data_IF_044499850170
#
_entry.id   IF_044499850170
#
_cell.length_a   1.000
_cell.length_b   1.000
_cell.length_c   1.000
_cell.angle_alpha   90.00
_cell.angle_beta   90.00
_cell.angle_gamma   90.00
#
_symmetry.space_group_name_H-M   'P 1'
#
loop_
_entity.id
_entity.type
_entity.pdbx_description
1 polymer ?
#
# COMPACT_ATOMS: atom_id res chain seq x y z
N UNK A 1 7.92 -19.36 53.56
CA UNK A 1 7.00 -19.77 52.94
C UNK A 1 7.15 -18.93 51.71
N UNK A 2 7.47 -19.46 50.92
CA UNK A 2 7.61 -18.48 49.35
C UNK A 2 5.65 -18.19 49.36
N UNK A 3 5.32 -17.10 49.61
CA UNK A 3 4.06 -16.64 49.60
C UNK A 3 3.69 -16.20 47.83
N UNK A 4 4.20 -16.64 47.10
CA UNK A 4 3.97 -16.60 45.93
C UNK A 4 4.44 -18.00 44.87
N UNK A 5 3.72 -18.45 44.23
CA UNK A 5 4.20 -19.45 42.77
C UNK A 5 3.83 -19.17 41.50
N UNK A 6 4.80 -19.20 40.39
CA UNK A 6 5.07 -18.77 39.32
C UNK A 6 4.43 -19.85 38.52
N UNK A 7 3.13 -20.03 38.19
CA UNK A 7 2.32 -20.93 37.38
C UNK A 7 3.43 -21.03 36.04
N UNK A 8 3.66 -22.11 35.52
CA UNK A 8 3.50 -22.36 33.87
C UNK A 8 2.83 -22.68 32.75
N UNK A 9 2.91 -22.11 31.52
CA UNK A 9 1.62 -22.63 30.32
C UNK A 9 1.94 -24.01 30.56
N UNK A 10 0.77 -24.10 30.62
CA UNK A 10 0.22 -25.65 30.27
C UNK A 10 0.25 -26.49 31.74
N UNK A 11 0.90 -25.68 33.02
CA UNK A 11 0.71 -26.53 34.09
C UNK A 11 -0.81 -26.60 34.50
N UNK A 12 -0.89 -28.03 35.14
CA UNK A 12 -2.08 -28.53 36.00
C UNK A 12 -1.67 -28.38 37.36
N UNK A 13 -2.36 -27.65 37.81
CA UNK A 13 -2.43 -27.07 39.30
C UNK A 13 -3.39 -27.67 40.05
N UNK A 14 -2.82 -28.50 41.02
CA UNK A 14 -4.12 -29.87 41.75
C UNK A 14 -4.70 -28.71 43.10
N UNK A 15 -5.81 -28.99 43.55
CA UNK A 15 -6.51 -28.34 44.36
C UNK A 15 -7.04 -29.54 45.47
N UNK A 16 -6.94 -29.69 47.04
CA UNK A 16 -7.66 -30.53 47.61
C UNK A 16 -8.51 -29.34 48.43
N UNK A 17 -9.87 -29.63 48.44
CA UNK A 17 -10.75 -29.43 48.65
C UNK A 17 -11.31 -30.13 50.50
N UNK A 18 -11.28 -29.37 51.51
CA UNK A 18 -11.27 -30.06 52.38
C UNK A 18 -12.28 -29.56 53.26
N UNK A 19 -13.49 -30.71 53.97
CA UNK A 19 -14.26 -29.65 55.02
C UNK A 19 -13.23 -29.75 56.38
N UNK A 20 -13.41 -28.46 57.30
CA UNK A 20 -12.72 -28.32 58.41
C UNK A 20 -12.98 -28.82 59.10
N UNK A 21 -15.03 -28.70 59.21
CA UNK A 21 -15.08 -29.55 60.66
C UNK A 21 -14.55 -31.12 60.41
N UNK A 22 -14.69 -32.01 59.68
CA UNK A 22 -14.61 -33.45 59.43
C UNK A 22 -13.68 -33.71 59.10
N UNK A 23 -12.47 -33.20 58.80
CA UNK A 23 -11.14 -33.50 57.76
C UNK A 23 -11.38 -33.96 56.43
N UNK A 24 -13.10 -34.38 56.40
CA UNK A 24 -12.65 -35.23 55.26
C UNK A 24 -12.52 -34.20 53.92
N UNK A 25 -11.52 -35.18 52.81
CA UNK A 25 -11.33 -34.16 51.75
C UNK A 25 -11.84 -34.99 50.31
N UNK A 26 -11.68 -33.79 49.34
CA UNK A 26 -11.16 -34.32 47.75
C UNK A 26 -10.17 -33.90 47.13
N UNK A 27 -9.87 -34.08 45.84
CA UNK A 27 -8.75 -33.82 45.21
C UNK A 27 -9.13 -33.06 43.74
N UNK A 28 -9.03 -32.61 43.18
CA UNK A 28 -9.36 -32.02 41.88
C UNK A 28 -8.14 -31.15 40.93
N UNK A 29 -8.24 -31.05 39.72
CA UNK A 29 -7.63 -29.86 39.21
C UNK A 29 -7.79 -29.26 38.05
N UNK A 30 -7.09 -28.18 37.69
CA UNK A 30 -7.21 -27.82 36.64
C UNK A 30 -5.81 -26.90 35.86
N UNK A 31 -6.17 -26.52 34.42
CA UNK A 31 -4.84 -25.99 33.60
C UNK A 31 -4.80 -24.63 33.76
N UNK A 32 -3.40 -24.34 33.44
CA UNK A 32 -3.20 -23.29 33.67
C UNK A 32 -2.52 -22.68 31.92
N UNK A 33 -3.57 -21.75 31.10
CA UNK A 33 -3.35 -21.42 29.52
C UNK A 33 -2.66 -20.33 29.78
N UNK A 34 -1.38 -20.11 29.19
CA UNK A 34 -1.28 -18.91 29.12
C UNK A 34 -1.10 -18.54 27.68
N UNK A 35 -1.83 -17.65 26.72
CA UNK A 35 -1.74 -17.14 25.79
C UNK A 35 -0.98 -15.75 25.33
N UNK A 36 -0.43 -15.82 24.10
CA UNK A 36 0.52 -15.05 23.83
C UNK A 36 0.12 -14.08 22.74
N UNK A 37 0.61 -12.66 22.99
CA UNK A 37 0.13 -11.89 21.28
C UNK A 37 0.97 -12.63 20.12
N UNK A 38 0.96 -12.20 18.63
CA UNK A 38 1.43 -12.64 17.44
C UNK A 38 2.57 -11.52 17.74
N UNK A 39 4.01 -11.74 17.31
CA UNK A 39 4.86 -11.23 17.27
C UNK A 39 5.22 -10.56 15.48
N UNK A 40 4.65 -9.34 15.37
CA UNK A 40 4.37 -8.23 14.18
C UNK A 40 5.86 -7.92 13.62
N UNK A 41 5.50 -8.26 12.05
CA UNK A 41 6.94 -7.29 11.41
C UNK A 41 6.30 -6.11 10.89
N UNK A 42 7.34 -5.52 11.26
CA UNK A 42 7.09 -3.95 10.59
C UNK A 42 6.91 -4.21 8.82
N UNK A 43 5.82 -3.55 8.62
CA UNK A 43 5.75 -4.00 7.00
C UNK A 43 6.39 -2.47 6.24
N UNK A 44 6.75 -2.51 5.21
CA UNK A 44 7.29 -2.06 4.01
C UNK A 44 5.92 -0.66 3.67
N UNK A 45 6.47 0.58 3.46
CA UNK A 45 5.15 1.26 3.34
C UNK A 45 4.46 0.94 1.76
N UNK A 46 3.08 1.28 1.66
CA UNK A 46 2.38 1.32 0.71
C UNK A 46 2.07 2.57 0.10
N UNK A 47 2.52 2.07 -1.58
CA UNK A 47 2.98 3.36 -2.15
C UNK A 47 2.06 2.88 -3.40
N UNK A 48 1.18 4.01 -3.80
CA UNK A 48 0.37 3.81 -5.10
C UNK A 48 0.85 5.06 -5.99
N UNK A 49 0.47 5.67 -7.17
CA UNK A 49 0.62 6.22 -8.01
C UNK A 49 -0.94 6.99 -7.93
N UNK A 50 -1.23 8.33 -7.80
CA UNK A 50 -2.24 9.14 -7.57
C UNK A 50 -3.71 8.60 -9.11
N UNK A 51 -4.54 8.38 -9.04
CA UNK A 51 -5.85 8.45 -9.32
C UNK A 51 -6.37 8.81 -10.51
N UNK A 52 -6.13 10.46 -10.34
CA UNK A 52 -6.37 11.44 -11.00
C UNK A 52 -5.51 12.71 -11.01
N UNK A 53 -6.24 13.94 -12.01
CA UNK A 53 -5.78 15.34 -12.50
C UNK A 53 -6.57 16.24 -11.57
N UNK A 54 -6.52 17.16 -11.22
CA UNK A 54 -5.37 17.71 -10.55
C UNK A 54 -5.12 16.73 -9.46
N UNK A 55 -3.47 16.48 -9.35
CA UNK A 55 -3.00 16.14 -8.31
C UNK A 55 -3.52 16.70 -6.96
N UNK A 56 -4.62 16.20 -6.37
CA UNK A 56 -4.93 16.49 -4.77
C UNK A 56 -4.25 15.48 -3.81
N UNK A 57 -3.23 15.02 -4.27
CA UNK A 57 -2.07 13.70 -3.22
C UNK A 57 -3.09 12.46 -2.52
N UNK A 58 -4.08 12.57 -2.99
CA UNK A 58 -5.11 11.00 -2.67
C UNK A 58 -5.27 9.83 -3.84
N UNK A 59 -5.59 8.67 -2.96
CA UNK A 59 -5.51 7.57 -3.79
C UNK A 59 -6.50 6.86 -3.07
N UNK A 60 -7.54 5.61 -3.90
CA UNK A 60 -7.66 4.27 -3.18
C UNK A 60 -6.58 3.39 -2.62
N UNK A 61 -6.71 3.08 -1.49
CA UNK A 61 -5.80 1.85 -1.07
C UNK A 61 -6.60 0.42 -0.89
N UNK A 62 -6.16 -0.60 -1.28
CA UNK A 62 -6.38 -1.92 -0.12
C UNK A 62 -5.06 -2.01 0.21
N UNK A 63 -5.29 -2.17 1.83
CA UNK A 63 -4.86 -2.32 3.05
C UNK A 63 -4.42 -3.75 3.27
N UNK A 64 -5.28 -4.34 2.95
CA UNK A 64 -4.99 -5.86 3.35
C UNK A 64 -3.85 -6.29 2.60
N UNK A 65 -3.43 -5.85 1.43
CA UNK A 65 -2.45 -6.73 0.94
C UNK A 65 -1.17 -6.20 1.78
N UNK A 66 -1.06 -5.85 2.76
CA UNK A 66 -0.10 -5.97 4.01
C UNK A 66 -0.17 -6.51 5.09
N UNK A 67 -1.39 -7.53 5.45
CA UNK A 67 -1.45 -8.24 6.39
C UNK A 67 -0.70 -9.50 6.31
N UNK A 68 -0.29 -9.94 5.43
CA UNK A 68 0.70 -10.82 5.23
C UNK A 68 2.00 -10.61 5.98
N UNK A 69 2.65 -9.29 5.42
CA UNK A 69 3.12 -8.69 6.12
C UNK A 69 3.80 -8.42 6.96
N UNK A 70 2.27 -7.57 8.03
CA UNK A 70 2.58 -7.92 8.88
C UNK A 70 2.07 -8.31 10.30
N UNK A 71 1.96 -9.66 9.59
CA UNK A 71 1.42 -10.94 10.38
C UNK A 71 2.82 -11.71 10.44
N UNK A 72 3.22 -11.74 9.49
CA UNK A 72 5.15 -12.45 9.32
C UNK A 72 4.76 -13.95 8.96
N UNK A 73 5.64 -14.79 9.02
CA UNK A 73 5.13 -16.41 8.58
C UNK A 73 4.57 -16.96 9.92
N UNK A 74 4.70 -16.53 11.01
CA UNK A 74 4.39 -17.34 12.29
C UNK A 74 3.02 -17.02 13.05
N UNK A 75 2.51 -15.95 11.73
CA UNK A 75 1.06 -15.40 12.29
C UNK A 75 0.17 -15.26 11.50
N UNK A 76 0.76 -16.01 10.26
CA UNK A 76 -0.88 -16.54 8.80
C UNK A 76 -1.34 -17.71 9.54
N UNK A 77 -2.35 -17.78 8.88
CA UNK A 77 -3.51 -19.06 9.04
C UNK A 77 -3.85 -19.08 10.66
N UNK A 78 -3.29 -18.41 11.11
CA UNK A 78 -3.59 -18.74 13.19
C UNK A 78 -4.96 -17.69 13.37
N UNK A 79 -6.04 -17.52 12.58
CA UNK A 79 -7.33 -16.68 12.38
C UNK A 79 -6.96 -15.54 13.42
N UNK A 80 -5.87 -15.11 13.10
CA UNK A 80 -5.56 -13.42 13.72
C UNK A 80 -6.32 -12.45 12.81
N UNK A 81 -6.99 -11.85 13.54
CA UNK A 81 -7.80 -10.40 13.21
C UNK A 81 -7.19 -9.23 12.78
N UNK A 82 -6.99 -9.00 11.83
CA UNK A 82 -6.24 -7.46 11.66
C UNK A 82 -7.30 -6.22 11.42
N UNK A 83 -7.14 -5.05 12.03
CA UNK A 83 -8.23 -4.12 11.82
C UNK A 83 -7.17 -3.03 12.22
N UNK A 84 -7.62 -1.80 11.21
CA UNK A 84 -7.03 -0.51 10.64
C UNK A 84 -7.74 0.74 11.15
N UNK A 85 -6.85 1.57 11.82
CA UNK A 85 -7.45 2.83 12.64
C UNK A 85 -6.55 3.86 12.01
N UNK A 86 -6.92 5.15 12.04
CA UNK A 86 -6.13 6.58 11.72
C UNK A 86 -5.66 7.24 12.84
N UNK A 87 -5.89 6.26 13.78
CA UNK A 87 -5.04 7.50 15.65
C UNK A 87 -4.69 5.70 15.91
N UNK A 88 -3.58 6.34 16.99
CA UNK A 88 -3.25 5.54 18.23
C UNK A 88 -3.95 5.27 19.24
N UNK A 89 -4.91 6.09 19.66
CA UNK A 89 -5.77 6.43 20.47
C UNK A 89 -7.03 5.37 20.27
N UNK A 90 -7.39 5.34 18.91
CA UNK A 90 -8.39 4.43 18.30
C UNK A 90 -7.82 2.85 18.52
N UNK A 91 -6.68 2.82 18.14
CA UNK A 91 -6.70 1.22 18.03
C UNK A 91 -6.03 0.84 19.32
N UNK A 92 -6.04 1.38 20.26
CA UNK A 92 -5.72 1.09 21.80
C UNK A 92 -6.95 0.73 22.69
N UNK A 93 -8.17 1.85 22.00
CA UNK A 93 -9.20 2.01 22.22
C UNK A 93 -10.40 0.48 21.95
N UNK A 94 -10.00 0.42 20.49
CA UNK A 94 -10.47 -0.49 19.93
C UNK A 94 -11.98 0.16 19.21
N UNK A 95 -11.57 1.37 19.31
CA UNK A 95 -13.01 2.55 18.34
C UNK A 95 -12.41 2.97 17.19
N UNK A 96 -13.43 3.07 16.73
CA UNK A 96 -13.59 3.74 15.31
C UNK A 96 -12.42 3.56 14.20
N UNK A 97 -12.67 1.66 14.03
CA UNK A 97 -11.77 1.11 13.02
C UNK A 97 -12.17 1.85 11.92
N UNK A 98 -11.58 1.25 10.69
CA UNK A 98 -11.54 1.58 9.37
C UNK A 98 -12.29 0.75 8.96
N UNK A 99 -13.51 1.05 8.35
CA UNK A 99 -14.78 -0.03 7.99
C UNK A 99 -14.29 -1.14 6.54
N UNK A 100 -13.14 -0.48 5.99
CA UNK A 100 -13.48 -0.96 4.61
C UNK A 100 -11.83 -0.87 4.25
N UNK A 101 -11.04 -1.60 4.94
CA UNK A 101 -9.78 -1.89 4.47
C UNK A 101 -9.13 -2.02 2.96
N UNK A 102 -10.20 -2.69 2.38
CA UNK A 102 -9.73 -3.21 0.89
C UNK A 102 -10.01 -1.58 -0.03
N UNK A 103 -10.88 -0.86 0.63
CA UNK A 103 -10.84 0.77 -0.20
C UNK A 103 -11.28 1.92 0.97
N UNK A 104 -9.93 2.12 1.11
CA UNK A 104 -9.62 3.20 2.29
C UNK A 104 -8.75 4.31 1.03
N UNK A 105 -9.72 5.47 1.46
CA UNK A 105 -8.53 6.67 0.51
C UNK A 105 -8.25 7.59 2.07
N UNK A 106 -6.88 7.49 1.29
CA UNK A 106 -5.89 9.02 2.81
C UNK A 106 -6.78 9.86 2.94
N UNK A 107 -6.28 10.69 3.63
CA UNK A 107 -6.80 12.34 4.40
C UNK A 107 -5.52 12.78 3.95
N UNK A 108 -3.91 12.67 4.31
CA UNK A 108 -2.87 13.27 4.10
C UNK A 108 -1.92 12.26 3.27
N UNK A 109 -0.81 13.07 2.61
CA UNK A 109 0.17 12.55 2.19
C UNK A 109 1.27 13.22 2.54
N UNK A 110 2.40 11.79 3.43
CA UNK A 110 1.97 10.50 3.47
C UNK A 110 1.07 10.69 4.62
N UNK A 111 0.62 9.09 4.96
CA UNK A 111 -0.23 8.79 5.91
C UNK A 111 0.14 7.99 6.85
N UNK A 112 0.28 7.72 8.26
CA UNK A 112 0.39 6.78 9.13
C UNK A 112 -0.65 6.37 9.68
N UNK A 113 -1.07 5.42 9.51
CA UNK A 113 -1.92 4.12 10.05
C UNK A 113 -1.91 3.15 10.88
N UNK A 114 -2.71 3.26 12.04
CA UNK A 114 -2.24 2.06 13.25
C UNK A 114 -2.79 0.90 12.75
N UNK A 115 -2.18 -0.46 13.01
CA UNK A 115 -2.62 -1.28 13.41
C UNK A 115 -3.08 -2.23 14.11
N UNK A 116 -4.37 -3.29 14.76
CA UNK A 116 -3.79 -4.29 16.25
C UNK A 116 -4.04 -5.08 15.29
N UNK A 117 -3.70 -6.40 15.82
CA UNK A 117 -4.00 -7.99 15.60
C UNK A 117 -4.52 -8.17 16.65
N UNK A 118 -5.50 -8.97 17.15
CA UNK A 118 -5.79 -10.13 17.87
C UNK A 118 -6.21 -11.23 17.53
N UNK A 119 -5.72 -11.94 18.12
CA UNK A 119 -5.52 -13.55 18.24
C UNK A 119 -6.86 -14.19 18.63
N UNK A 120 -7.45 -15.35 18.54
CA UNK A 120 -7.97 -15.98 18.68
C UNK A 120 -8.78 -16.13 20.39
N UNK A 121 -7.27 -16.30 20.79
CA UNK A 121 -7.14 -16.14 22.12
C UNK A 121 -7.61 -14.91 23.58
N UNK A 122 -7.64 -13.44 22.25
CA UNK A 122 -8.01 -11.99 22.48
C UNK A 122 -6.80 -11.48 23.17
N UNK A 123 -5.63 -11.92 22.47
CA UNK A 123 -4.45 -11.28 22.64
C UNK A 123 -4.33 -10.23 21.62
N UNK A 124 -3.39 -8.79 21.64
CA UNK A 124 -3.24 -8.25 20.97
C UNK A 124 -2.37 -7.29 21.19
N UNK A 125 -1.87 -7.28 19.55
CA UNK A 125 -0.25 -6.31 19.51
C UNK A 125 -0.60 -5.56 18.55
N UNK A 126 -0.16 -4.58 18.22
CA UNK A 126 0.16 -3.32 17.58
C UNK A 126 1.49 -3.00 17.00
N UNK A 127 1.10 -2.66 15.77
CA UNK A 127 1.49 -1.70 14.57
C UNK A 127 1.02 -0.97 13.78
N UNK A 128 2.38 0.08 13.19
CA UNK A 128 1.58 0.77 12.34
C UNK A 128 1.78 0.59 10.87
N UNK A 129 1.30 1.25 9.79
CA UNK A 129 1.81 0.96 8.34
C UNK A 129 1.90 2.41 7.75
N UNK A 130 2.53 2.83 6.95
CA UNK A 130 2.92 4.05 6.36
C UNK A 130 2.24 4.13 4.83
N UNK A 131 1.70 4.76 4.33
CA UNK A 131 0.77 5.01 2.96
C UNK A 131 1.19 6.06 2.26
N UNK A 132 1.46 6.15 1.23
CA UNK A 132 1.89 7.24 0.37
C UNK A 132 1.37 7.39 -1.00
N UNK A 133 1.25 8.27 -1.59
CA UNK A 133 0.61 8.86 -2.46
C UNK A 133 1.86 9.32 -3.81
N UNK A 134 1.97 8.54 -4.91
CA UNK A 134 2.97 9.75 -5.62
C UNK A 134 2.13 10.43 -7.32
N UNK A 135 2.38 12.16 -6.83
CA UNK A 135 2.23 12.63 -8.04
C UNK A 135 1.87 11.94 -9.52
N UNK A 136 1.13 12.51 -9.98
CA UNK A 136 0.67 11.99 -11.50
C UNK A 136 2.00 12.77 -12.28
N UNK A 137 2.52 12.19 -13.47
CA UNK A 137 3.20 13.70 -14.52
C UNK A 137 2.33 14.58 -15.09
N UNK A 138 2.48 15.96 -14.78
CA UNK A 138 1.31 16.95 -15.28
C UNK A 138 1.86 17.34 -17.22
N UNK A 139 2.07 17.12 -17.90
CA UNK A 139 2.25 17.52 -19.13
C UNK A 139 2.02 18.88 -19.71
N UNK A 140 2.58 19.71 -20.23
CA UNK A 140 2.07 20.39 -21.21
C UNK A 140 0.85 20.13 -22.04
N UNK A 141 -0.36 20.36 -21.84
CA UNK A 141 -1.50 20.49 -23.06
C UNK A 141 -1.18 20.77 -24.50
N UNK A 142 -0.84 22.04 -24.53
CA UNK A 142 -0.90 22.59 -25.81
C UNK A 142 1.05 23.17 -25.75
N UNK A 143 1.57 21.96 -26.27
CA UNK A 143 3.26 22.47 -26.96
C UNK A 143 3.40 22.87 -28.05
N UNK A 144 3.89 23.64 -28.55
CA UNK A 144 3.63 24.33 -29.80
C UNK A 144 4.09 23.06 -30.68
N UNK A 145 3.79 23.71 -32.03
CA UNK A 145 3.87 22.50 -33.64
C UNK A 145 4.70 22.93 -34.02
N UNK A 146 5.66 21.39 -34.37
CA UNK A 146 6.62 21.06 -34.60
C UNK A 146 6.55 21.43 -36.59
N UNK A 147 7.34 23.16 -36.95
CA UNK A 147 6.90 23.37 -37.97
C UNK A 147 8.02 23.23 -39.25
N UNK A 148 8.14 22.76 -40.55
CA UNK A 148 9.18 22.98 -41.42
C UNK A 148 8.96 23.10 -42.63
N UNK A 149 9.20 23.70 -43.51
CA UNK A 149 9.02 24.30 -44.87
C UNK A 149 9.46 22.83 -45.44
N UNK A 150 8.69 22.45 -46.91
CA UNK A 150 9.14 21.60 -47.60
C UNK A 150 10.59 21.85 -48.36
N UNK A 151 11.37 20.97 -48.81
CA UNK A 151 12.74 21.18 -49.27
C UNK A 151 12.76 21.44 -50.85
N UNK A 152 13.55 21.78 -51.23
CA UNK A 152 13.72 21.88 -52.91
C UNK A 152 12.93 20.81 -53.59
N UNK A 153 13.16 19.88 -53.22
CA UNK A 153 12.48 18.83 -53.91
C UNK A 153 10.80 18.77 -53.96
N UNK A 154 10.12 19.46 -53.17
CA UNK A 154 8.47 19.72 -53.23
C UNK A 154 7.82 18.67 -53.40
N UNK A 155 8.79 17.29 -52.45
CA UNK A 155 7.43 16.00 -53.03
C UNK A 155 6.84 15.85 -51.22
N UNK A 156 6.36 17.56 -51.28
CA UNK A 156 5.29 17.09 -49.67
C UNK A 156 5.45 15.99 -48.72
N UNK A 157 6.89 15.91 -48.65
CA UNK A 157 7.41 15.17 -47.13
C UNK A 157 8.70 15.95 -46.51
N UNK A 158 8.68 15.89 -44.85
CA UNK A 158 9.99 15.97 -44.19
C UNK A 158 10.04 15.32 -43.39
N UNK A 159 11.66 15.10 -41.94
CA UNK A 159 11.86 14.39 -41.28
C UNK A 159 11.66 15.58 -40.20
N UNK A 160 11.20 14.91 -39.25
CA UNK A 160 11.17 15.91 -37.88
C UNK A 160 11.90 14.91 -36.57
N UNK A 161 12.28 16.00 -36.00
CA UNK A 161 12.87 15.40 -34.39
C UNK A 161 11.45 15.73 -33.86
N UNK A 162 11.37 14.71 -33.22
CA UNK A 162 10.12 14.67 -32.62
C UNK A 162 10.80 15.55 -30.92
N UNK A 163 11.81 15.18 -30.57
CA UNK A 163 12.58 15.48 -29.04
C UNK A 163 12.49 17.14 -29.15
N UNK A 164 12.29 17.64 -30.50
CA UNK A 164 12.72 19.15 -30.18
C UNK A 164 11.07 19.72 -29.14
N UNK A 165 10.17 19.17 -29.16
CA UNK A 165 8.56 19.41 -28.63
C UNK A 165 9.12 18.65 -26.44
N UNK A 166 10.13 18.04 -26.79
CA UNK A 166 10.00 17.74 -25.44
C UNK A 166 10.21 18.49 -23.85
N UNK A 167 11.18 19.43 -24.04
CA UNK A 167 11.24 20.45 -23.14
C UNK A 167 10.12 21.19 -23.10
N UNK A 168 9.33 21.28 -23.75
CA UNK A 168 7.46 21.84 -23.79
C UNK A 168 6.60 21.27 -23.23
N UNK A 169 6.62 19.65 -23.40
CA UNK A 169 6.07 18.66 -23.20
C UNK A 169 5.87 18.32 -21.60
N UNK A 170 7.11 18.47 -21.09
CA UNK A 170 7.63 18.02 -19.95
C UNK A 170 7.88 19.24 -18.62
N UNK A 171 7.13 20.72 -19.30
CA UNK A 171 7.15 21.84 -17.89
C UNK A 171 8.13 21.48 -16.81
N UNK A 172 9.89 21.13 -17.63
CA UNK A 172 10.76 21.26 -16.18
C UNK A 172 10.58 20.19 -15.54
N UNK A 173 9.58 19.31 -15.67
CA UNK A 173 9.47 18.28 -15.01
C UNK A 173 11.19 17.04 -15.48
N UNK A 174 12.01 16.60 -14.63
CA UNK A 174 13.29 16.43 -14.95
C UNK A 174 12.89 14.55 -14.84
N UNK A 175 12.10 13.80 -14.42
CA UNK A 175 11.93 12.84 -13.67
C UNK A 175 11.33 12.09 -14.93
N UNK A 176 10.47 12.33 -15.30
CA UNK A 176 9.50 12.20 -16.39
C UNK A 176 10.31 11.66 -17.22
N UNK A 177 9.92 10.44 -18.35
CA UNK A 177 10.63 10.35 -19.92
C UNK A 177 9.33 9.74 -20.56
N UNK A 178 10.05 10.28 -22.06
CA UNK A 178 8.92 10.09 -23.48
C UNK A 178 9.25 9.63 -23.92
N UNK A 179 8.08 8.74 -24.36
CA UNK A 179 8.23 7.65 -25.14
C UNK A 179 7.11 8.43 -26.45
N UNK A 180 7.21 8.11 -27.71
CA UNK A 180 6.39 9.16 -28.63
C UNK A 180 5.65 7.47 -29.59
N UNK A 181 4.03 7.91 -30.08
CA UNK A 181 2.98 6.81 -30.71
C UNK A 181 2.71 7.71 -31.45
N UNK A 182 2.39 6.65 -32.72
CA UNK A 182 1.72 7.28 -33.84
C UNK A 182 0.41 8.19 -33.75
N UNK A 183 -0.19 7.10 -32.82
CA UNK A 183 -2.09 7.02 -32.70
C UNK A 183 -2.17 7.40 -31.09
N UNK A 184 -2.97 7.97 -30.40
CA UNK A 184 -3.46 8.38 -28.88
C UNK A 184 -3.73 6.07 -28.72
N UNK A 185 -4.43 5.39 -29.52
CA UNK A 185 -5.06 3.49 -29.44
C UNK A 185 -3.07 3.31 -29.25
N UNK A 186 -2.31 3.57 -29.90
CA UNK A 186 -0.53 2.92 -29.63
C UNK A 186 -0.35 3.28 -28.41
N UNK A 187 -0.55 4.63 -28.30
CA UNK A 187 -0.12 5.26 -26.76
C UNK A 187 -0.59 4.16 -25.54
N UNK A 188 -1.88 4.16 -25.41
CA UNK A 188 -2.73 3.60 -24.31
C UNK A 188 -2.58 1.95 -24.41
N UNK A 189 -2.54 1.91 -25.24
CA UNK A 189 -2.34 -0.10 -25.55
C UNK A 189 -0.46 -0.11 -25.60
N UNK A 190 0.51 0.46 -25.77
CA UNK A 190 1.70 0.29 -25.87
C UNK A 190 2.18 -0.63 -27.15
N UNK A 191 1.62 -0.29 -28.37
CA UNK A 191 1.78 -0.59 -29.55
C UNK A 191 2.79 0.42 -30.30
N UNK A 192 3.18 -0.53 -31.33
CA UNK A 192 3.83 0.51 -32.50
C UNK A 192 4.65 1.75 -31.61
N UNK A 193 5.71 1.51 -31.51
CA UNK A 193 6.10 2.75 -30.23
C UNK A 193 7.53 3.17 -31.47
N UNK A 194 7.40 4.35 -31.48
CA UNK A 194 8.27 5.16 -32.55
C UNK A 194 9.77 5.06 -31.56
N UNK A 195 10.70 4.09 -32.03
CA UNK A 195 12.36 3.86 -31.71
C UNK A 195 12.98 5.01 -31.71
N UNK A 196 13.23 5.73 -33.05
CA UNK A 196 13.77 6.44 -34.07
C UNK A 196 13.07 7.90 -33.82
N UNK A 197 12.65 8.81 -32.55
CA UNK A 197 12.11 10.14 -32.67
C UNK A 197 12.80 11.45 -32.92
N UNK A 198 14.37 10.95 -33.56
CA UNK A 198 15.24 12.45 -33.86
C UNK A 198 15.34 12.16 -35.49
N UNK A 199 14.28 11.49 -36.00
CA UNK A 199 14.50 10.78 -37.59
C UNK A 199 13.00 10.48 -38.14
N UNK A 200 11.58 11.06 -37.81
CA UNK A 200 10.42 10.61 -37.98
C UNK A 200 9.99 11.45 -39.19
N UNK A 201 10.02 10.50 -40.57
CA UNK A 201 9.47 10.92 -41.73
C UNK A 201 7.88 11.76 -41.58
N UNK A 202 7.50 12.72 -42.39
CA UNK A 202 6.09 12.85 -42.25
C UNK A 202 5.51 12.35 -43.42
N UNK A 203 4.05 11.85 -43.66
CA UNK A 203 3.24 11.19 -44.76
C UNK A 203 3.13 12.44 -45.63
N UNK A 204 2.81 11.73 -46.83
CA UNK A 204 2.77 12.86 -48.35
C UNK A 204 1.45 13.73 -47.44
N UNK A 205 1.29 15.05 -47.28
CA UNK A 205 0.84 16.28 -47.32
C UNK A 205 0.43 17.12 -48.51
N UNK A 206 -0.60 16.65 -48.65
CA UNK A 206 -1.20 18.03 -49.52
C UNK A 206 -1.57 19.20 -48.98
N UNK A 207 -1.33 19.80 -49.21
CA UNK A 207 -1.05 21.04 -49.30
C UNK A 207 -2.37 21.86 -49.68
#
# INVERSE_FOLDING_TARGET
>A
NATQYTATNEQVIWVRVEDAETGCYSLTSFQVILNKPVDLIQPTPLVLCEDGTPNDGKTLFDLTVKNTEILGPMGIGMGNVVTYYTTQADALAGTNAIPNPEEYTNTTNAQTLFVEVTTPAGCKSYITLTIRVLPLPVPNINPTALEKCDDISADGTETFNLTDAAAQILANDTLSQLSYWPTEEDANNGTNEILTPTAWPSATGSV
#
